data_IF_221642430392
#
_entry.id   IF_221642430392
#
_cell.length_a   1.000
_cell.length_b   1.000
_cell.length_c   1.000
_cell.angle_alpha   90.00
_cell.angle_beta   90.00
_cell.angle_gamma   90.00
#
_symmetry.space_group_name_H-M   'P 1'
#
loop_
_entity.id
_entity.type
_entity.pdbx_description
1 polymer ?
#
# COMPACT_ATOMS: atom_id res chain seq x y z
N UNK A 1 41.03 -1.88 -38.54
CA UNK A 1 39.98 -2.03 -37.64
C UNK A 1 40.38 -1.26 -36.64
N UNK A 2 39.09 -0.66 -36.39
CA UNK A 2 38.44 0.49 -35.58
C UNK A 2 38.36 0.07 -34.21
N UNK A 3 39.40 0.58 -32.95
CA UNK A 3 39.12 0.21 -32.05
C UNK A 3 38.00 0.78 -30.97
N UNK A 4 37.16 1.43 -31.85
CA UNK A 4 35.59 2.03 -31.21
C UNK A 4 34.20 1.05 -31.64
N UNK A 5 34.31 -0.07 -32.25
CA UNK A 5 33.64 -1.76 -31.78
C UNK A 5 33.34 -1.37 -30.40
N UNK A 6 32.80 -1.39 -29.32
CA UNK A 6 32.52 -1.51 -27.92
C UNK A 6 31.72 -2.39 -27.90
N UNK A 7 31.76 -3.24 -27.11
CA UNK A 7 31.51 -4.68 -26.79
C UNK A 7 29.69 -4.61 -26.59
N UNK A 8 29.18 -5.67 -27.22
CA UNK A 8 27.64 -5.34 -27.17
C UNK A 8 26.78 -5.19 -26.00
N UNK A 9 26.45 -3.73 -26.42
CA UNK A 9 25.87 -3.45 -24.89
C UNK A 9 24.58 -5.16 -24.52
N UNK A 10 25.06 -5.58 -23.29
CA UNK A 10 24.06 -6.60 -23.09
C UNK A 10 22.53 -5.78 -23.22
N UNK A 11 21.60 -6.66 -23.84
CA UNK A 11 20.12 -5.71 -22.97
C UNK A 11 19.78 -6.27 -21.81
N UNK A 12 19.72 -5.36 -21.47
CA UNK A 12 18.84 -5.48 -20.01
C UNK A 12 17.42 -5.54 -20.14
N UNK A 13 16.32 -6.64 -19.25
CA UNK A 13 15.58 -6.67 -19.20
C UNK A 13 14.67 -6.40 -18.05
N UNK A 14 13.54 -5.92 -18.29
CA UNK A 14 12.88 -4.89 -17.41
C UNK A 14 12.87 -5.74 -15.82
N UNK A 15 13.41 -5.56 -14.38
CA UNK A 15 13.35 -6.61 -13.07
C UNK A 15 11.81 -6.83 -12.96
N UNK A 16 10.63 -5.84 -12.98
CA UNK A 16 9.48 -6.05 -12.50
C UNK A 16 8.43 -7.28 -13.00
N UNK A 17 8.01 -7.56 -11.82
CA UNK A 17 7.05 -9.19 -12.21
C UNK A 17 5.68 -8.92 -12.19
N UNK A 18 4.97 -9.85 -12.89
CA UNK A 18 3.96 -9.58 -13.61
C UNK A 18 3.15 -10.04 -11.98
N UNK A 19 1.69 -9.56 -11.76
CA UNK A 19 0.92 -10.17 -10.84
C UNK A 19 0.97 -11.98 -10.26
N UNK A 20 1.19 -12.45 -11.50
CA UNK A 20 1.74 -13.91 -11.40
C UNK A 20 2.61 -14.67 -11.29
N UNK A 21 3.82 -13.18 -10.95
CA UNK A 21 5.06 -13.74 -10.67
C UNK A 21 6.38 -13.87 -12.10
N UNK A 22 5.82 -13.78 -13.17
CA UNK A 22 6.39 -14.03 -14.51
C UNK A 22 7.52 -12.91 -14.36
N UNK A 23 8.48 -12.78 -15.33
CA UNK A 23 9.44 -11.25 -15.35
C UNK A 23 8.78 -10.92 -16.61
N UNK A 24 9.25 -9.19 -16.73
CA UNK A 24 8.62 -8.57 -17.60
C UNK A 24 9.69 -9.08 -18.80
N UNK A 25 9.46 -9.68 -19.84
CA UNK A 25 9.98 -9.95 -20.81
C UNK A 25 10.53 -8.16 -22.08
N UNK A 26 10.06 -7.06 -21.52
CA UNK A 26 10.24 -6.49 -22.49
C UNK A 26 11.95 -5.72 -21.96
N UNK A 27 12.49 -5.45 -23.14
CA UNK A 27 13.72 -4.74 -22.93
C UNK A 27 13.55 -3.33 -22.36
N UNK A 28 15.18 -3.16 -22.11
CA UNK A 28 15.34 -1.73 -21.11
C UNK A 28 15.49 -0.69 -22.40
N UNK A 29 14.57 0.23 -22.65
CA UNK A 29 14.70 0.66 -24.18
C UNK A 29 16.28 1.72 -24.53
N UNK A 30 16.60 2.43 -22.96
CA UNK A 30 17.77 3.05 -22.38
C UNK A 30 18.35 2.04 -21.31
N UNK A 31 20.12 2.51 -21.87
CA UNK A 31 20.93 1.84 -20.71
C UNK A 31 20.55 2.76 -19.17
N UNK A 32 20.06 3.92 -19.08
CA UNK A 32 20.21 4.52 -18.08
C UNK A 32 18.52 4.02 -17.17
N UNK A 33 17.70 3.94 -18.05
CA UNK A 33 16.30 3.28 -17.23
C UNK A 33 16.29 1.87 -16.54
N UNK A 34 15.75 2.31 -15.46
CA UNK A 34 15.37 0.90 -14.56
C UNK A 34 14.21 -0.27 -14.91
N UNK A 35 13.42 0.21 -15.75
CA UNK A 35 11.95 -0.35 -16.21
C UNK A 35 11.88 -0.35 -17.45
N UNK A 36 10.97 -0.92 -18.24
CA UNK A 36 10.06 -0.85 -19.13
C UNK A 36 9.69 0.13 -19.69
N UNK A 37 9.06 0.74 -21.11
CA UNK A 37 7.93 2.56 -20.83
C UNK A 37 6.92 2.13 -20.22
N UNK A 38 6.55 0.79 -20.40
CA UNK A 38 4.69 0.62 -19.57
C UNK A 38 5.38 0.62 -18.04
N UNK A 39 6.05 0.05 -17.84
CA UNK A 39 6.07 -0.38 -16.04
C UNK A 39 6.78 1.62 -15.41
N UNK A 40 7.52 1.96 -16.39
CA UNK A 40 7.80 3.30 -15.79
C UNK A 40 6.70 4.13 -15.19
N UNK A 41 5.59 4.03 -16.55
CA UNK A 41 4.31 5.08 -16.23
C UNK A 41 3.54 4.59 -14.89
N UNK A 42 3.78 3.07 -15.44
CA UNK A 42 2.91 2.49 -14.04
C UNK A 42 3.08 2.90 -12.44
N UNK A 43 4.53 2.83 -12.35
CA UNK A 43 5.86 2.91 -11.33
C UNK A 43 5.24 4.23 -10.98
N UNK A 44 5.47 5.74 -12.47
CA UNK A 44 5.38 7.09 -11.94
C UNK A 44 3.54 7.47 -11.58
N UNK A 45 3.02 6.52 -12.02
CA UNK A 45 1.22 6.09 -11.75
C UNK A 45 0.87 6.51 -9.91
N UNK A 46 1.76 5.12 -10.23
CA UNK A 46 1.11 5.08 -8.11
C UNK A 46 2.05 5.43 -7.49
N UNK A 47 3.04 5.70 -7.61
CA UNK A 47 4.15 6.80 -7.08
C UNK A 47 3.14 8.33 -6.34
N UNK A 48 2.77 8.69 -7.43
CA UNK A 48 1.69 9.98 -7.53
C UNK A 48 0.93 9.98 -6.77
N UNK A 49 0.13 8.73 -6.80
CA UNK A 49 -1.21 8.14 -5.90
C UNK A 49 -0.70 8.46 -4.56
N UNK A 50 -0.10 7.62 -3.87
CA UNK A 50 0.20 7.46 -2.77
C UNK A 50 0.86 8.71 -2.42
N UNK A 51 1.20 9.38 -2.84
CA UNK A 51 2.11 11.00 -2.70
C UNK A 51 1.23 12.12 -2.51
N UNK A 52 -0.23 11.89 -3.39
CA UNK A 52 -0.81 12.70 -3.35
C UNK A 52 -2.03 12.19 -1.65
N UNK A 53 -1.97 11.05 -1.91
CA UNK A 53 -2.63 10.79 -0.72
C UNK A 53 -1.78 11.09 0.88
N UNK A 54 -0.64 11.16 0.59
CA UNK A 54 0.25 11.64 1.88
C UNK A 54 0.60 13.25 1.99
N UNK A 55 0.12 13.97 0.63
CA UNK A 55 -0.44 15.00 1.30
C UNK A 55 -1.95 15.62 1.65
N UNK A 56 -2.93 14.80 1.57
CA UNK A 56 -3.82 14.81 2.00
C UNK A 56 -4.08 14.27 4.15
N UNK A 57 -3.17 13.09 4.43
CA UNK A 57 -2.93 13.24 5.10
C UNK A 57 -2.30 14.07 6.26
N UNK A 58 -1.22 15.10 5.30
CA UNK A 58 -0.67 15.74 6.48
C UNK A 58 -1.59 17.27 6.38
N UNK A 59 -2.79 17.42 5.47
CA UNK A 59 -3.22 18.88 5.63
C UNK A 59 -4.46 17.97 6.85
N UNK A 60 -4.87 17.15 6.76
CA UNK A 60 -5.59 16.48 7.71
C UNK A 60 -5.39 16.58 9.07
N UNK A 61 -4.01 15.77 9.37
CA UNK A 61 -2.75 15.65 10.69
C UNK A 61 -3.07 17.44 11.09
N UNK A 62 -2.92 17.89 10.71
CA UNK A 62 -3.13 20.10 11.10
C UNK A 62 -4.73 20.54 11.66
N UNK A 63 -5.52 19.53 11.35
CA UNK A 63 -6.86 19.47 11.87
C UNK A 63 -7.21 18.54 12.88
N UNK A 64 -6.62 17.75 13.29
CA UNK A 64 -7.12 16.73 14.16
C UNK A 64 -6.84 17.19 15.66
N UNK A 65 -7.81 16.72 16.28
CA UNK A 65 -7.85 17.23 17.44
C UNK A 65 -7.38 16.56 18.53
N UNK A 66 -6.50 17.05 19.96
CA UNK A 66 -5.91 15.92 20.64
C UNK A 66 -6.69 15.60 21.91
N UNK A 67 -6.64 14.36 22.43
CA UNK A 67 -7.50 13.19 23.28
C UNK A 67 -7.56 14.54 24.60
N UNK A 68 -6.82 16.02 25.18
CA UNK A 68 -7.16 17.05 25.80
C UNK A 68 -7.85 17.43 25.25
N UNK A 69 -8.17 17.82 24.40
CA UNK A 69 -9.59 18.51 23.44
C UNK A 69 -11.04 18.27 23.61
N UNK A 70 -11.02 16.74 23.78
CA UNK A 70 -11.79 15.76 23.86
C UNK A 70 -12.98 16.35 24.92
N UNK A 71 -12.31 16.70 26.33
CA UNK A 71 -12.89 17.08 27.38
C UNK A 71 -13.52 18.43 27.31
N UNK A 72 -13.24 19.36 25.85
CA UNK A 72 -13.86 20.32 25.74
C UNK A 72 -15.19 20.25 24.82
N UNK A 73 -15.35 19.20 24.18
CA UNK A 73 -16.99 18.92 23.57
C UNK A 73 -17.82 18.80 24.43
N UNK A 74 -18.86 20.06 24.55
CA UNK A 74 -19.71 20.10 25.01
C UNK A 74 -20.99 20.05 24.27
N UNK A 75 -21.35 19.77 22.92
CA UNK A 75 -22.55 19.95 22.17
C UNK A 75 -22.27 18.56 20.85
N UNK A 76 -22.92 18.05 21.04
CA UNK A 76 -22.83 16.61 20.08
C UNK A 76 -22.80 17.07 18.54
N UNK A 77 -23.05 18.37 18.26
CA UNK A 77 -22.41 18.77 16.63
C UNK A 77 -21.07 19.12 16.70
N UNK A 78 -20.36 19.32 17.52
CA UNK A 78 -18.92 19.42 17.76
C UNK A 78 -17.86 18.36 18.06
N UNK A 79 -18.82 17.08 18.48
CA UNK A 79 -18.18 15.94 19.05
C UNK A 79 -18.65 14.83 17.14
N UNK A 80 -19.93 15.26 16.33
CA UNK A 80 -20.38 14.44 15.14
C UNK A 80 -18.91 15.58 14.22
N UNK A 81 -18.65 16.78 14.60
CA UNK A 81 -17.72 17.31 13.26
C UNK A 81 -16.18 16.72 13.64
N UNK A 82 -16.12 16.20 15.01
CA UNK A 82 -14.31 15.74 15.21
C UNK A 82 -14.50 14.49 14.96
N UNK A 83 -15.64 13.94 14.92
CA UNK A 83 -15.68 12.05 13.98
C UNK A 83 -15.78 12.42 12.97
N UNK A 84 -16.29 12.51 12.10
CA UNK A 84 -15.99 13.04 10.74
C UNK A 84 -14.68 13.36 10.03
N UNK A 85 -13.82 14.62 10.94
CA UNK A 85 -12.71 14.56 10.49
C UNK A 85 -11.92 13.44 11.05
N UNK A 86 -12.14 12.86 12.00
CA UNK A 86 -11.48 11.49 12.10
C UNK A 86 -11.72 10.72 11.46
N UNK A 87 -12.38 10.38 10.62
CA UNK A 87 -12.86 9.60 9.77
C UNK A 87 -12.61 9.73 8.36
N UNK A 88 -12.26 10.43 7.86
CA UNK A 88 -11.82 11.48 6.68
C UNK A 88 -10.10 11.18 7.05
N UNK A 89 -9.54 11.36 8.53
CA UNK A 89 -7.84 11.10 8.25
C UNK A 89 -7.71 9.45 7.90
N UNK A 90 -8.41 8.41 9.09
CA UNK A 90 -8.45 7.72 9.15
C UNK A 90 -8.82 6.81 7.58
N UNK A 91 -9.19 7.38 6.47
CA UNK A 91 -9.60 6.72 5.07
C UNK A 91 -8.41 7.41 4.17
N UNK A 92 -7.59 8.93 4.61
CA UNK A 92 -6.86 9.15 3.61
C UNK A 92 -5.08 8.58 4.19
N UNK A 93 -4.97 7.80 5.59
CA UNK A 93 -3.98 7.26 5.61
C UNK A 93 -3.91 6.00 5.59
N UNK A 94 -4.80 5.17 5.26
CA UNK A 94 -5.45 3.89 5.01
C UNK A 94 -5.26 3.90 3.62
N UNK A 95 -5.33 4.82 2.77
CA UNK A 95 -5.46 5.13 1.00
C UNK A 95 -3.46 4.82 0.94
N UNK A 96 -3.09 5.81 1.73
CA UNK A 96 -1.35 6.26 1.71
C UNK A 96 -0.86 4.98 1.78
N UNK A 97 -0.87 4.18 3.05
CA UNK A 97 -0.68 2.90 3.37
C UNK A 97 -0.46 2.10 2.07
N UNK A 98 -1.77 1.66 1.77
CA UNK A 98 -2.29 0.73 0.75
C UNK A 98 -1.55 0.72 -0.32
N UNK A 99 -1.41 2.24 -0.79
CA UNK A 99 -0.78 2.90 -2.28
C UNK A 99 0.44 2.96 -1.85
N UNK A 100 1.45 2.90 -1.18
CA UNK A 100 2.83 2.68 -0.76
C UNK A 100 2.94 1.07 -0.94
N UNK A 101 2.44 0.11 -0.04
CA UNK A 101 3.03 -1.06 -0.01
C UNK A 101 2.42 -1.80 -1.53
N UNK A 102 1.56 -1.53 -2.25
CA UNK A 102 1.15 -1.41 -3.92
C UNK A 102 2.25 -1.46 -4.28
N UNK A 103 2.87 -0.22 -4.17
CA UNK A 103 3.85 0.28 -5.01
C UNK A 103 5.47 -0.21 -4.56
N UNK A 104 5.47 -0.95 -3.52
CA UNK A 104 6.75 -1.44 -2.69
C UNK A 104 6.56 -3.09 -3.31
N UNK A 105 5.89 -3.71 -3.67
CA UNK A 105 5.38 -4.75 -3.30
C UNK A 105 5.61 -5.44 -5.27
N UNK A 106 5.03 -3.70 -6.12
CA UNK A 106 5.33 -4.34 -7.42
C UNK A 106 6.38 -3.78 -7.95
N UNK A 107 7.62 -2.82 -7.47
CA UNK A 107 8.64 -2.36 -8.31
C UNK A 107 9.81 -2.57 -6.97
N UNK A 108 9.90 -2.75 -5.78
CA UNK A 108 11.13 -2.57 -4.90
C UNK A 108 11.35 -4.11 -4.38
N UNK A 109 12.31 -4.45 -4.81
CA UNK A 109 12.64 -5.78 -4.80
C UNK A 109 13.17 -6.12 -3.06
N UNK A 110 14.12 -4.72 -2.57
CA UNK A 110 14.77 -4.91 -1.57
C UNK A 110 14.38 -3.76 -0.81
N UNK A 111 13.33 -3.34 0.34
CA UNK A 111 12.53 -2.45 1.04
C UNK A 111 13.76 -2.06 1.73
N UNK A 112 13.84 -0.79 2.17
CA UNK A 112 14.67 -0.14 2.83
C UNK A 112 14.27 0.33 4.51
N UNK A 113 15.37 -0.05 5.14
CA UNK A 113 15.00 0.23 6.85
C UNK A 113 13.89 1.42 7.03
N UNK A 114 14.37 2.10 6.31
CA UNK A 114 13.97 3.98 7.00
C UNK A 114 12.40 3.70 6.07
N UNK A 115 11.77 3.15 4.89
CA UNK A 115 10.64 2.93 4.13
C UNK A 115 9.70 2.36 5.30
N UNK A 116 10.33 0.83 5.34
CA UNK A 116 9.90 0.02 7.08
C UNK A 116 9.40 0.55 7.75
N UNK A 117 10.46 1.24 8.86
CA UNK A 117 10.10 2.34 10.09
C UNK A 117 8.54 3.24 9.60
N UNK A 118 8.34 4.03 8.40
CA UNK A 118 7.96 5.00 7.85
C UNK A 118 6.13 4.66 8.04
N UNK A 119 6.43 3.18 7.41
CA UNK A 119 5.11 2.52 7.47
C UNK A 119 4.46 2.54 8.81
N UNK A 120 5.49 1.40 9.38
CA UNK A 120 5.12 1.31 10.81
C UNK A 120 4.70 2.56 11.35
N UNK A 121 5.48 3.49 11.12
CA UNK A 121 4.87 4.58 11.76
C UNK A 121 3.53 5.45 11.35
N UNK A 122 3.04 4.90 10.67
CA UNK A 122 1.74 5.19 9.53
C UNK A 122 0.47 4.54 10.31
N UNK A 123 1.00 3.21 10.55
CA UNK A 123 0.15 2.35 10.91
C UNK A 123 -0.16 2.66 12.37
N UNK A 124 0.75 2.63 13.38
CA UNK A 124 1.04 3.52 14.57
C UNK A 124 -0.10 4.97 14.87
N UNK A 125 -0.33 5.45 13.41
CA UNK A 125 -1.01 6.93 13.96
C UNK A 125 -2.60 6.20 13.50
N UNK A 126 -2.40 5.56 12.84
CA UNK A 126 -4.00 4.65 12.19
C UNK A 126 -4.60 4.26 13.34
N UNK A 127 -3.90 3.13 14.33
CA UNK A 127 -3.90 2.86 15.27
C UNK A 127 -5.12 3.72 16.72
N UNK A 128 -3.84 4.75 16.54
CA UNK A 128 -4.12 5.86 17.80
C UNK A 128 -5.41 6.67 17.33
N UNK A 129 -5.79 7.03 16.14
CA UNK A 129 -7.01 7.84 15.47
C UNK A 129 -8.36 6.78 15.79
N UNK A 130 -8.11 5.50 14.84
CA UNK A 130 -9.12 4.72 15.26
C UNK A 130 -9.62 4.54 16.92
N UNK A 131 -8.72 4.50 17.75
CA UNK A 131 -8.76 4.46 19.32
C UNK A 131 -9.68 5.54 19.95
N UNK A 132 -8.96 6.86 18.94
CA UNK A 132 -9.80 8.21 19.12
C UNK A 132 -10.86 8.07 18.86
N UNK A 133 -11.90 7.91 17.54
CA UNK A 133 -13.29 7.45 17.21
C UNK A 133 -13.80 6.71 17.97
N UNK A 134 -13.14 6.19 18.39
CA UNK A 134 -13.98 4.83 19.48
C UNK A 134 -14.62 5.79 20.38
N UNK A 135 -13.35 6.51 21.18
CA UNK A 135 -13.87 7.57 22.67
C UNK A 135 -14.51 9.01 21.76
N UNK A 136 -14.35 9.29 20.63
CA UNK A 136 -15.55 9.98 20.39
C UNK A 136 -17.04 10.01 20.27
N UNK A 137 -17.14 8.14 19.79
CA UNK A 137 -18.60 7.73 19.47
C UNK A 137 -19.50 7.32 21.14
N UNK A 138 -18.45 7.22 22.19
CA UNK A 138 -18.56 6.95 23.68
C UNK A 138 -19.56 8.16 23.70
N UNK A 139 -18.19 9.36 23.64
CA UNK A 139 -18.21 10.71 23.99
C UNK A 139 -19.75 11.37 24.03
N UNK A 140 -19.97 11.05 22.34
CA UNK A 140 -21.72 11.41 21.76
C UNK A 140 -22.51 10.95 21.96
N UNK A 141 -22.39 9.57 22.61
CA UNK A 141 -23.76 9.08 23.35
C UNK A 141 -23.49 9.00 24.30
N UNK A 142 -23.02 9.82 25.60
CA UNK A 142 -23.40 10.58 27.01
C UNK A 142 -23.79 11.93 27.00
N UNK A 143 -23.59 12.46 25.55
CA UNK A 143 -23.84 13.78 25.47
C UNK A 143 -25.77 13.62 24.79
N UNK A 144 -25.70 12.77 24.60
CA UNK A 144 -27.24 12.39 23.44
C UNK A 144 -28.27 11.78 24.73
N UNK A 145 -27.50 10.94 25.73
CA UNK A 145 -28.54 10.25 26.71
C UNK A 145 -28.46 10.94 27.64
N UNK A 146 -27.91 12.02 27.89
CA UNK A 146 -27.74 13.56 29.09
C UNK A 146 -27.21 12.85 30.43
N UNK A 147 -26.43 11.23 30.22
CA UNK A 147 -25.69 10.78 31.19
C UNK A 147 -24.65 11.29 31.23
N UNK A 148 -24.14 12.73 32.06
CA UNK A 148 -23.37 13.08 32.55
C UNK A 148 -23.26 12.38 33.66
N UNK A 149 -21.49 11.49 33.55
CA UNK A 149 -21.04 10.63 34.73
C UNK A 149 -21.30 11.83 35.68
N UNK A 150 -21.81 12.21 36.76
CA UNK A 150 -21.69 13.02 38.04
C UNK A 150 -20.82 11.95 38.38
N UNK A 151 -19.21 12.39 38.53
CA UNK A 151 -18.05 11.92 39.44
C UNK A 151 -18.16 11.56 41.32
N UNK A 152 -19.17 10.90 41.50
CA UNK A 152 -19.30 10.38 42.78
C UNK A 152 -17.32 9.94 42.60
N UNK A 153 -16.66 11.13 43.65
CA UNK A 153 -15.59 11.26 44.00
C UNK A 153 -14.95 10.67 44.61
N UNK A 154 -15.70 9.68 45.16
CA UNK A 154 -15.33 8.87 46.05
C UNK A 154 -14.59 7.61 45.95
N UNK A 155 -15.01 6.82 44.66
CA UNK A 155 -14.17 5.66 44.12
C UNK A 155 -12.68 5.43 43.12
N UNK A 156 -12.49 6.15 42.78
CA UNK A 156 -11.53 6.42 41.63
C UNK A 156 -10.72 5.70 41.45
N UNK A 157 -9.96 5.14 42.70
CA UNK A 157 -8.41 4.49 42.84
C UNK A 157 -8.53 2.96 42.14
N UNK A 158 -9.49 2.67 41.98
CA UNK A 158 -9.35 0.83 41.98
C UNK A 158 -10.00 0.22 40.27
N UNK A 159 -11.01 1.47 40.12
CA UNK A 159 -12.24 1.07 39.49
C UNK A 159 -10.71 1.26 37.66
N UNK A 160 -9.81 2.05 37.24
CA UNK A 160 -8.95 2.34 36.52
C UNK A 160 -8.27 1.61 36.06
N UNK A 161 -7.63 0.69 36.90
CA UNK A 161 -7.37 -1.16 36.72
C UNK A 161 -7.69 -1.74 35.47
N UNK A 162 -9.07 -1.93 35.80
CA UNK A 162 -10.06 -3.14 35.31
C UNK A 162 -10.46 -2.28 34.14
N UNK A 163 -10.25 -1.00 33.50
CA UNK A 163 -11.36 -0.50 31.77
C UNK A 163 -10.15 -0.38 31.08
N UNK A 164 -8.46 -0.77 31.52
CA UNK A 164 -7.25 -1.04 30.72
C UNK A 164 -7.49 -2.75 29.72
N UNK A 165 -7.66 -3.52 30.41
CA UNK A 165 -7.59 -4.78 30.03
C UNK A 165 -8.75 -5.13 28.96
N UNK A 166 -9.86 -4.76 28.79
CA UNK A 166 -10.60 -4.55 27.64
C UNK A 166 -10.53 -4.43 26.15
N UNK A 167 -9.65 -3.45 26.49
CA UNK A 167 -9.04 -2.20 25.74
C UNK A 167 -8.11 -2.80 24.58
N UNK A 168 -7.36 -4.06 25.07
CA UNK A 168 -6.24 -4.40 24.19
C UNK A 168 -6.80 -5.68 23.75
N UNK A 169 -7.90 -6.36 24.61
CA UNK A 169 -8.18 -7.61 23.54
C UNK A 169 -8.68 -7.62 22.53
N UNK A 170 -9.92 -6.57 22.44
CA UNK A 170 -10.68 -5.86 21.06
C UNK A 170 -10.09 -5.24 20.18
N UNK A 171 -9.05 -4.66 21.17
CA UNK A 171 -8.44 -4.30 19.34
C UNK A 171 -7.11 -4.81 18.65
N UNK A 172 -6.99 -6.17 19.02
CA UNK A 172 -6.10 -6.93 18.77
C UNK A 172 -7.20 -7.73 17.67
N UNK A 173 -8.62 -8.03 18.42
CA UNK A 173 -9.77 -8.88 17.64
C UNK A 173 -10.14 -8.28 15.85
N UNK A 174 -10.42 -6.75 15.98
CA UNK A 174 -10.56 -5.99 14.87
C UNK A 174 -9.23 -5.95 14.09
N UNK A 175 -8.11 -5.90 14.57
CA UNK A 175 -6.98 -5.82 14.00
C UNK A 175 -6.71 -7.09 12.66
N UNK A 176 -7.18 -7.93 13.64
CA UNK A 176 -7.02 -9.48 12.83
C UNK A 176 -8.22 -9.89 11.56
N UNK A 177 -9.57 -9.04 12.26
CA UNK A 177 -10.64 -9.39 11.01
C UNK A 177 -10.69 -8.38 10.02
N UNK A 178 -9.91 -7.36 10.01
CA UNK A 178 -10.12 -5.92 9.04
C UNK A 178 -9.00 -6.83 7.82
N UNK A 179 -7.62 -7.07 8.58
CA UNK A 179 -6.97 -8.08 7.69
C UNK A 179 -7.20 -8.81 7.11
N UNK A 180 -7.85 -9.87 7.78
CA UNK A 180 -8.54 -11.22 6.97
C UNK A 180 -9.42 -10.90 6.11
N UNK A 181 -10.59 -9.76 6.25
CA UNK A 181 -11.00 -9.52 5.09
C UNK A 181 -10.45 -8.52 3.89
N UNK A 182 -9.56 -7.95 4.24
CA UNK A 182 -8.62 -7.66 2.92
C UNK A 182 -8.11 -8.52 2.09
N UNK A 183 -7.24 -9.21 2.87
CA UNK A 183 -6.67 -10.50 2.24
C UNK A 183 -7.88 -11.50 1.56
N UNK A 184 -9.16 -11.76 1.82
CA UNK A 184 -9.76 -11.98 0.61
C UNK A 184 -10.41 -11.55 -0.25
N UNK A 185 -10.80 -10.38 0.11
CA UNK A 185 -11.05 -9.55 -0.89
C UNK A 185 -10.35 -9.15 -2.02
N UNK A 186 -8.71 -9.64 -1.81
CA UNK A 186 -7.76 -9.31 -2.75
C UNK A 186 -8.20 -10.87 -3.34
N UNK A 187 -7.95 -11.71 -2.73
CA UNK A 187 -7.98 -12.97 -3.27
C UNK A 187 -9.13 -13.34 -4.53
N UNK A 188 -10.36 -13.08 -3.60
CA UNK A 188 -11.56 -12.44 -4.53
C UNK A 188 -11.60 -11.51 -5.61
N UNK A 189 -10.98 -10.49 -5.76
CA UNK A 189 -10.80 -9.70 -7.27
C UNK A 189 -9.30 -10.34 -7.98
N UNK A 190 -8.33 -11.14 -7.67
CA UNK A 190 -7.39 -12.21 -8.43
C UNK A 190 -8.25 -12.88 -9.25
N UNK A 191 -9.10 -14.00 -8.17
CA UNK A 191 -9.96 -14.89 -9.17
C UNK A 191 -10.75 -14.04 -10.09
N UNK A 192 -11.74 -13.21 -10.02
CA UNK A 192 -12.35 -12.23 -10.72
C UNK A 192 -11.54 -11.79 -12.55
N UNK A 193 -10.39 -11.65 -11.96
CA UNK A 193 -9.32 -10.74 -12.93
C UNK A 193 -8.74 -12.11 -13.64
N UNK A 194 -8.49 -13.19 -13.09
CA UNK A 194 -7.70 -14.23 -13.94
C UNK A 194 -8.17 -15.21 -14.54
N UNK A 195 -9.90 -15.34 -13.87
CA UNK A 195 -10.86 -16.05 -15.08
C UNK A 195 -11.20 -15.24 -15.83
N UNK A 196 -11.21 -13.98 -16.14
CA UNK A 196 -11.24 -13.17 -17.42
C UNK A 196 -10.14 -13.33 -18.70
N UNK A 197 -8.79 -13.35 -17.72
CA UNK A 197 -7.76 -13.78 -18.71
C UNK A 197 -7.91 -15.19 -19.77
N UNK A 198 -8.53 -16.57 -19.09
CA UNK A 198 -8.28 -17.69 -19.55
C UNK A 198 -9.82 -17.23 -20.11
N UNK A 199 -10.85 -16.85 -20.22
CA UNK A 199 -11.92 -17.09 -21.41
C UNK A 199 -11.46 -16.09 -22.50
N UNK A 200 -10.50 -15.46 -22.66
CA UNK A 200 -9.81 -15.08 -23.46
C UNK A 200 -9.07 -15.90 -24.56
N UNK A 201 -8.31 -16.25 -23.82
CA UNK A 201 -7.08 -17.48 -24.24
C UNK A 201 -8.09 -18.84 -24.98
N UNK A 202 -9.36 -19.06 -24.42
CA UNK A 202 -9.93 -20.08 -24.76
C UNK A 202 -11.17 -19.54 -26.13
N UNK A 203 -11.38 -18.12 -26.15
CA UNK A 203 -11.99 -17.81 -27.14
C UNK A 203 -11.25 -17.59 -28.68
N UNK A 204 -9.74 -17.60 -28.61
CA UNK A 204 -9.06 -18.02 -29.68
C UNK A 204 -8.04 -18.87 -30.41
N UNK A 205 -8.91 -20.01 -30.08
CA UNK A 205 -8.59 -21.44 -30.66
C UNK A 205 -10.02 -22.08 -31.33
N UNK A 206 -10.10 -21.15 -32.64
CA UNK A 206 -10.48 -21.90 -33.85
C UNK A 206 -9.02 -22.46 -34.61
N UNK A 207 -9.44 -24.23 -34.72
CA UNK A 207 -8.95 -25.20 -35.80
C UNK A 207 -7.80 -24.90 -36.47
N UNK A 208 -6.93 -25.56 -35.73
CA UNK A 208 -5.92 -25.77 -36.23
C UNK A 208 -5.67 -27.82 -36.45
N UNK A 209 -6.20 -28.08 -37.64
CA UNK A 209 -6.35 -29.32 -38.37
C UNK A 209 -6.48 -29.08 -39.46
N UNK A 210 -5.09 -28.26 -40.09
CA UNK A 210 -4.68 -28.82 -41.64
C UNK A 210 -3.54 -28.07 -41.59
N UNK A 211 -2.27 -28.67 -42.06
CA UNK A 211 -0.99 -28.33 -42.60
C UNK A 211 -0.14 -28.88 -41.31
N UNK A 212 0.86 -29.18 -42.12
CA UNK A 212 1.89 -29.75 -40.89
C UNK A 212 3.37 -29.42 -41.50
N UNK A 213 4.68 -30.22 -40.84
CA UNK A 213 6.34 -29.56 -41.37
C UNK A 213 7.06 -28.50 -40.12
N UNK A 214 7.49 -28.47 -39.18
CA UNK A 214 8.85 -29.19 -39.42
C UNK A 214 10.01 -28.10 -39.45
N UNK A 215 10.49 -27.76 -38.23
CA UNK A 215 12.05 -27.21 -38.49
C UNK A 215 12.65 -26.77 -36.88
N UNK A 216 13.68 -26.72 -36.42
CA UNK A 216 14.36 -26.22 -35.60
C UNK A 216 14.40 -26.13 -34.22
N UNK A 217 14.90 -27.21 -32.83
CA UNK A 217 14.87 -27.33 -31.86
C UNK A 217 16.71 -26.68 -32.19
N UNK A 218 17.09 -25.97 -31.67
CA UNK A 218 18.85 -25.84 -31.57
C UNK A 218 19.02 -24.41 -31.07
N UNK A 219 20.21 -24.42 -30.29
CA UNK A 219 20.31 -23.11 -29.60
C UNK A 219 20.02 -22.64 -27.89
N UNK A 220 20.04 -24.03 -27.20
CA UNK A 220 20.01 -23.37 -25.72
C UNK A 220 21.38 -24.39 -24.98
N UNK A 221 22.39 -23.71 -25.11
CA UNK A 221 23.75 -23.47 -23.88
C UNK A 221 24.58 -22.34 -24.56
N UNK A 222 25.72 -21.89 -23.70
CA UNK A 222 25.69 -22.12 -22.18
C UNK A 222 26.43 -20.51 -21.88
N UNK A 223 26.49 -20.87 -20.49
CA UNK A 223 27.02 -19.97 -19.29
C UNK A 223 26.81 -18.43 -18.85
N UNK A 224 26.71 -17.87 -17.33
CA UNK A 224 27.33 -18.39 -16.18
C UNK A 224 28.51 -17.51 -15.62
N UNK A 225 28.38 -16.72 -14.74
CA UNK A 225 29.62 -16.10 -13.87
C UNK A 225 30.28 -14.98 -14.44
N UNK A 226 29.92 -13.71 -14.09
CA UNK A 226 30.83 -13.31 -12.74
C UNK A 226 29.48 -11.70 -12.42
N UNK A 227 30.17 -11.17 -12.09
CA UNK A 227 29.10 -9.96 -10.88
C UNK A 227 30.89 -8.96 -10.89
N UNK A 228 30.10 -7.17 -11.10
CA UNK A 228 30.52 -6.40 -9.72
C UNK A 228 29.64 -5.97 -9.80
N UNK A 229 29.84 -5.28 -8.60
CA UNK A 229 29.31 -4.19 -7.46
C UNK A 229 29.06 -2.49 -8.30
N UNK A 230 27.95 -2.16 -8.06
CA UNK A 230 27.52 -1.06 -8.66
C UNK A 230 26.86 0.06 -7.43
N UNK A 231 27.42 1.12 -7.62
CA UNK A 231 27.05 1.90 -6.74
C UNK A 231 26.43 3.38 -7.21
N UNK A 232 24.95 3.25 -6.41
CA UNK A 232 23.84 4.03 -6.16
C UNK A 232 24.49 5.53 -6.36
N UNK A 233 23.69 5.86 -7.61
CA UNK A 233 23.03 7.43 -7.47
C UNK A 233 22.21 7.67 -9.28
N UNK A 234 21.17 7.71 -9.08
CA UNK A 234 20.21 8.46 -9.86
C UNK A 234 19.06 8.55 -8.98
N UNK A 235 18.93 9.45 -8.52
CA UNK A 235 17.64 10.57 -8.28
C UNK A 235 17.42 11.42 -8.95
N UNK A 236 16.27 12.19 -9.43
CA UNK A 236 15.94 12.97 -10.37
C UNK A 236 16.02 13.31 -11.79
N UNK A 237 15.04 13.00 -12.49
CA UNK A 237 14.64 13.02 -13.68
C UNK A 237 13.12 13.27 -13.96
N UNK A 238 12.21 12.66 -12.59
CA UNK A 238 10.65 13.03 -13.62
C UNK A 238 10.31 14.21 -12.65
N UNK A 239 10.28 15.23 -13.67
CA UNK A 239 9.15 16.65 -13.54
C UNK A 239 9.73 17.43 -14.66
N UNK A 240 9.13 17.74 -15.66
CA UNK A 240 8.60 19.08 -16.16
C UNK A 240 7.90 18.48 -17.40
N UNK A 241 6.92 19.08 -17.20
CA UNK A 241 6.02 18.85 -18.91
C UNK A 241 6.86 19.23 -20.15
#
# INVERSE_FOLDING_TARGET
MDPREGSPKQLQFCPVRSPDGEHCSMPIPYATGKHCKEHHEEYCALYRAYKDASAVVKDLELRQISRQDLRSLRCAADVEDAMDRTEQFLKAIRTEIEGRELHEARFIENVDDGHAAYLEGLRKKEKMRAALLVTLKARLHEIKTGTVPYMTTTGASKERANIRRPFRTIQESFSYSEQQHRREEFIRQREQNGLSTWRTVLAIAPFSAYYGASIALDLLRPYIEAAPVWKSDCFYRCNKP
#
